data_IF_880877276100
#
_entry.id   IF_880877276100
#
_cell.length_a   1.000
_cell.length_b   1.000
_cell.length_c   1.000
_cell.angle_alpha   90.00
_cell.angle_beta   90.00
_cell.angle_gamma   90.00
#
_symmetry.space_group_name_H-M   'P 1'
#
loop_
_entity.id
_entity.type
_entity.pdbx_description
1 polymer ?
#
# COMPACT_ATOMS: atom_id res chain seq x y z
N UNK A 1 -10.01 2.78 19.02
CA UNK A 1 -9.66 1.85 17.35
C UNK A 1 -8.71 2.45 17.30
N UNK A 2 -7.69 1.97 16.61
CA UNK A 2 -6.28 2.04 16.04
C UNK A 2 -6.42 2.12 14.54
N UNK A 3 -6.04 3.16 13.98
CA UNK A 3 -5.42 3.28 12.34
C UNK A 3 -3.85 2.38 12.49
N UNK A 4 -4.05 1.31 11.43
CA UNK A 4 -2.99 0.65 11.12
C UNK A 4 -2.20 1.67 10.17
N UNK A 5 -0.65 1.15 10.06
CA UNK A 5 -0.07 1.90 8.53
C UNK A 5 1.22 0.73 8.30
N UNK A 6 1.52 0.79 7.42
CA UNK A 6 2.76 0.38 7.02
C UNK A 6 3.87 1.30 6.90
N UNK A 7 4.91 0.36 7.28
CA UNK A 7 6.08 1.49 7.23
C UNK A 7 7.17 0.61 6.50
N UNK A 8 7.43 0.85 5.40
CA UNK A 8 8.70 0.63 4.65
C UNK A 8 9.84 1.66 4.22
N UNK A 9 11.37 1.10 4.69
CA UNK A 9 12.45 1.03 5.24
C UNK A 9 13.11 1.13 3.78
N UNK A 10 13.23 2.32 3.01
CA UNK A 10 14.22 2.24 1.56
C UNK A 10 15.62 1.56 1.96
N UNK A 11 16.16 2.19 3.11
CA UNK A 11 17.95 1.77 3.40
C UNK A 11 18.18 0.15 3.48
N UNK A 12 16.75 -0.62 4.16
CA UNK A 12 16.96 -1.94 4.23
C UNK A 12 16.39 -2.78 2.78
N UNK A 13 15.57 -2.21 1.86
CA UNK A 13 14.80 -2.95 0.77
C UNK A 13 15.78 -3.67 0.11
N UNK A 14 15.80 -4.64 -0.58
CA UNK A 14 16.70 -5.65 -0.98
C UNK A 14 16.06 -5.82 -2.39
N UNK A 15 15.07 -5.39 -2.92
CA UNK A 15 14.08 -5.84 -4.00
C UNK A 15 13.87 -7.15 -4.20
N UNK A 16 14.14 -8.13 -3.25
CA UNK A 16 13.37 -8.89 -3.46
C UNK A 16 12.56 -9.72 -4.03
N UNK A 17 11.50 -8.70 -3.82
CA UNK A 17 10.30 -9.09 -4.00
C UNK A 17 9.44 -10.03 -3.14
N UNK A 18 9.64 -10.57 -2.37
CA UNK A 18 9.03 -11.92 -1.47
C UNK A 18 7.70 -11.14 -1.19
N UNK A 19 7.57 -9.90 -0.63
CA UNK A 19 6.18 -9.35 -0.46
C UNK A 19 5.55 -9.41 -1.94
N UNK A 20 5.51 -8.98 -2.51
CA UNK A 20 4.78 -9.50 -4.41
C UNK A 20 4.34 -10.67 -4.69
N UNK A 21 5.33 -11.53 -3.99
CA UNK A 21 5.12 -13.08 -4.93
C UNK A 21 4.08 -13.39 -3.84
N UNK A 22 4.28 -13.36 -2.32
CA UNK A 22 3.50 -13.56 -1.27
C UNK A 22 1.89 -12.92 -1.10
N UNK A 23 1.57 -11.89 -1.77
CA UNK A 23 1.06 -11.48 -2.01
C UNK A 23 0.00 -11.91 -3.05
N UNK A 24 0.49 -11.64 -4.08
CA UNK A 24 0.15 -12.66 -5.31
C UNK A 24 -0.72 -14.10 -5.05
N UNK A 25 0.40 -14.73 -4.28
CA UNK A 25 0.08 -16.35 -3.94
C UNK A 25 -1.11 -16.16 -2.84
N UNK A 26 -1.20 -15.64 -1.94
CA UNK A 26 -2.23 -15.53 -0.92
C UNK A 26 -3.54 -14.77 -1.65
N UNK A 27 -3.63 -13.82 -2.49
CA UNK A 27 -4.78 -13.15 -3.04
C UNK A 27 -5.63 -14.12 -4.41
N UNK A 28 -4.95 -15.08 -5.06
CA UNK A 28 -4.95 -15.59 -5.95
C UNK A 28 -5.08 -15.16 -7.29
N UNK A 29 -4.08 -13.97 -7.37
CA UNK A 29 -3.87 -13.20 -8.46
C UNK A 29 -3.59 -13.14 -9.77
N UNK A 30 -4.72 -12.62 -10.69
CA UNK A 30 -3.75 -13.74 -12.15
C UNK A 30 -2.48 -12.54 -12.77
N UNK A 31 -2.14 -13.19 -13.99
CA UNK A 31 -0.96 -12.17 -14.24
C UNK A 31 -1.78 -10.78 -14.82
N UNK A 32 -1.07 -9.82 -14.38
CA UNK A 32 -1.41 -8.35 -14.93
C UNK A 32 -1.80 -8.07 -13.50
N UNK A 33 -2.19 -8.64 -12.67
CA UNK A 33 -3.15 -7.60 -11.70
C UNK A 33 -2.11 -7.93 -9.96
N UNK A 34 -1.41 -6.68 -9.70
CA UNK A 34 -0.90 -6.59 -8.31
C UNK A 34 -1.51 -5.73 -7.76
N UNK A 35 -1.41 -6.08 -5.96
CA UNK A 35 -1.89 -5.23 -4.99
C UNK A 35 -1.02 -4.08 -4.51
N UNK A 36 0.54 -5.08 -4.43
CA UNK A 36 1.95 -4.09 -4.27
C UNK A 36 2.74 -4.75 -5.32
N UNK A 37 3.67 -3.47 -5.30
CA UNK A 37 4.89 -3.31 -6.41
C UNK A 37 5.96 -2.72 -5.53
N UNK A 38 7.39 -3.02 -6.25
CA UNK A 38 8.33 -2.43 -6.07
C UNK A 38 9.38 -1.52 -7.34
N UNK A 39 9.01 -0.65 -7.13
CA UNK A 39 9.60 0.59 -7.86
C UNK A 39 11.07 0.69 -7.83
N UNK A 40 12.39 0.29 -9.00
CA UNK A 40 13.44 0.62 -8.73
C UNK A 40 13.84 1.83 -9.10
N UNK A 41 14.28 3.09 -8.76
CA UNK A 41 14.78 4.43 -9.27
C UNK A 41 16.14 4.38 -9.24
N UNK A 42 16.59 5.19 -10.17
CA UNK A 42 18.33 5.58 -10.22
C UNK A 42 18.48 6.88 -10.55
N UNK A 43 19.03 7.03 -9.94
CA UNK A 43 19.97 9.01 -10.32
C UNK A 43 21.68 8.69 -10.47
N UNK A 44 21.80 9.54 -11.02
CA UNK A 44 23.50 9.96 -11.46
C UNK A 44 24.01 9.33 -12.43
N UNK A 45 25.30 8.86 -12.52
CA UNK A 45 25.46 7.99 -13.62
C UNK A 45 27.34 7.86 -13.36
N UNK A 46 27.65 6.58 -14.19
CA UNK A 46 29.00 5.89 -13.41
C UNK A 46 29.87 6.66 -13.31
N UNK A 47 30.73 6.97 -12.36
CA UNK A 47 30.44 5.70 -11.24
C UNK A 47 30.03 6.45 -9.92
N UNK A 48 29.08 7.24 -9.88
CA UNK A 48 28.49 7.89 -8.94
C UNK A 48 27.01 7.74 -9.10
N UNK A 49 26.54 6.17 -9.38
CA UNK A 49 24.98 5.85 -9.70
C UNK A 49 24.10 5.93 -7.81
N UNK A 50 23.57 6.53 -7.54
CA UNK A 50 22.49 6.22 -7.02
C UNK A 50 21.07 5.23 -6.74
N UNK A 51 20.32 4.46 -6.42
CA UNK A 51 19.63 3.74 -6.20
C UNK A 51 18.87 3.00 -5.18
N UNK A 52 17.76 3.66 -5.62
CA UNK A 52 16.53 2.94 -4.35
C UNK A 52 15.21 2.23 -4.84
N UNK A 53 14.68 1.66 -4.11
CA UNK A 53 13.36 0.94 -4.41
C UNK A 53 12.43 1.40 -3.38
N UNK A 54 11.26 1.44 -4.14
CA UNK A 54 9.78 2.25 -3.39
C UNK A 54 8.98 1.17 -3.71
N UNK A 55 8.21 0.93 -2.14
CA UNK A 55 6.95 0.34 -2.12
C UNK A 55 5.97 0.84 -2.97
N UNK A 56 5.11 0.25 -3.52
CA UNK A 56 3.77 0.44 -4.07
C UNK A 56 2.77 0.23 -3.52
N UNK A 57 2.35 0.53 -2.87
CA UNK A 57 0.61 -0.02 -2.42
C UNK A 57 -0.46 0.46 -2.19
N UNK A 58 -1.48 -0.14 -2.21
CA UNK A 58 -2.86 1.03 -1.25
C UNK A 58 -2.14 1.32 -0.18
N UNK A 59 -2.17 2.31 0.19
CA UNK A 59 -1.97 3.34 1.52
C UNK A 59 -3.01 3.35 2.82
N UNK A 60 -3.90 2.30 2.54
CA UNK A 60 -5.46 2.64 3.68
C UNK A 60 -5.46 3.92 4.15
N UNK A 61 -5.78 4.95 3.60
CA UNK A 61 -5.95 6.15 3.73
C UNK A 61 -6.89 6.35 4.97
N UNK A 62 -6.82 7.72 5.81
CA UNK A 62 -7.50 7.73 6.84
C UNK A 62 -8.82 8.54 6.18
N UNK A 63 -8.87 9.48 5.40
CA UNK A 63 -9.75 9.93 4.58
C UNK A 63 -9.86 9.25 2.72
N UNK A 64 -9.81 7.81 3.05
CA UNK A 64 -10.37 7.25 1.59
C UNK A 64 -11.14 7.90 0.43
N UNK A 65 -11.12 8.78 -0.64
CA UNK A 65 -11.35 9.05 -1.71
C UNK A 65 -12.10 8.08 -2.06
N UNK A 66 -11.19 6.72 -2.25
CA UNK A 66 -12.24 5.32 -2.90
C UNK A 66 -13.23 5.32 -2.32
N UNK A 67 -13.65 5.35 -0.80
CA UNK A 67 -14.56 4.85 -0.70
C UNK A 67 -15.60 6.45 -0.21
N UNK A 68 -15.71 7.25 -0.52
CA UNK A 68 -16.17 8.23 -0.74
C UNK A 68 -16.73 8.24 -1.98
N UNK A 69 -16.31 8.01 -3.10
CA UNK A 69 -16.83 7.79 -4.53
C UNK A 69 -17.32 6.52 -4.95
N UNK A 70 -17.81 5.85 -4.15
CA UNK A 70 -18.04 4.32 -4.21
C UNK A 70 -19.80 4.51 -3.68
N UNK A 71 -20.25 4.35 -4.84
CA UNK A 71 -21.93 4.05 -4.81
C UNK A 71 -23.08 3.17 -4.07
N UNK A 72 -22.52 2.13 -3.96
CA UNK A 72 -22.96 1.12 -3.92
C UNK A 72 -22.41 0.58 -2.04
N UNK A 73 -21.34 1.79 -1.72
CA UNK A 73 -20.70 1.04 -0.24
C UNK A 73 -19.72 -0.10 -0.13
N UNK A 74 -19.65 -0.13 -1.69
CA UNK A 74 -18.55 -1.76 -1.72
C UNK A 74 -17.42 -1.84 -1.33
N UNK A 75 -16.73 -0.25 -1.70
CA UNK A 75 -15.40 0.21 -0.92
C UNK A 75 -15.60 0.63 0.52
N UNK A 76 -14.70 -0.47 1.74
CA UNK A 76 -15.38 0.13 3.00
C UNK A 76 -14.00 -0.18 3.68
N UNK A 77 -13.89 1.02 4.80
CA UNK A 77 -12.79 0.96 5.57
C UNK A 77 -13.19 0.07 7.24
N UNK A 78 -12.70 -0.66 7.68
CA UNK A 78 -13.01 -1.61 8.88
C UNK A 78 -12.60 -0.54 9.86
N UNK A 79 -13.50 -0.54 10.78
CA UNK A 79 -13.65 0.38 12.07
C UNK A 79 -12.62 -0.25 12.98
N UNK A 80 -11.76 -1.27 12.89
CA UNK A 80 -11.11 -1.63 14.03
C UNK A 80 -9.59 -1.31 13.72
N UNK A 81 -9.04 -1.94 12.45
CA UNK A 81 -8.05 -1.85 11.54
C UNK A 81 -7.77 -0.58 10.97
N UNK A 82 -8.53 0.09 10.69
CA UNK A 82 -8.25 1.06 9.78
C UNK A 82 -8.26 0.94 8.50
N UNK A 83 -8.53 -0.19 7.50
CA UNK A 83 -8.09 -0.94 6.66
C UNK A 83 -8.80 -0.83 5.48
N UNK A 84 -8.60 -0.47 4.38
CA UNK A 84 -9.81 -0.24 3.48
C UNK A 84 -10.08 -1.45 2.29
N UNK A 85 -10.94 -1.92 2.36
CA UNK A 85 -11.13 -3.31 1.55
C UNK A 85 -12.49 -2.96 0.42
N UNK A 86 -12.46 -3.95 -0.17
CA UNK A 86 -13.87 -4.46 -0.98
C UNK A 86 -14.58 -5.28 -0.67
N UNK A 87 -16.20 -5.32 -0.49
CA UNK A 87 -16.92 -6.09 -0.67
C UNK A 87 -17.57 -6.66 -1.78
N UNK A 88 -17.01 -7.68 -2.76
CA UNK A 88 -17.49 -7.89 -3.68
C UNK A 88 -18.59 -8.44 -4.46
N UNK A 89 -19.59 -8.96 -2.83
CA UNK A 89 -20.79 -9.25 -2.81
C UNK A 89 -21.76 -7.81 -3.48
N UNK A 90 -21.30 -6.53 -3.03
CA UNK A 90 -22.12 -5.75 -3.48
C UNK A 90 -21.60 -4.40 -4.54
N UNK A 91 -20.18 -4.80 -5.01
CA UNK A 91 -19.94 -4.40 -5.54
C UNK A 91 -19.93 -4.65 -7.14
N UNK A 92 -20.21 -3.54 -8.06
CA UNK A 92 -20.79 -3.20 -9.45
C UNK A 92 -19.80 -3.40 -10.66
N UNK A 93 -18.55 -2.91 -10.60
CA UNK A 93 -17.40 -3.01 -11.29
C UNK A 93 -17.33 -1.16 -12.20
N UNK A 94 -18.11 -0.19 -11.22
CA UNK A 94 -17.82 1.10 -11.73
C UNK A 94 -16.87 1.61 -12.10
N UNK A 95 -15.90 1.38 -11.36
CA UNK A 95 -14.95 1.33 -11.56
C UNK A 95 -14.12 3.07 -10.79
N UNK A 96 -15.49 4.03 -10.10
CA UNK A 96 -15.53 5.13 -9.59
C UNK A 96 -13.98 5.44 -8.37
N UNK A 97 -14.09 4.49 -7.75
CA UNK A 97 -13.08 3.82 -6.92
C UNK A 97 -11.49 3.90 -7.89
N UNK A 98 -11.27 3.25 -8.72
CA UNK A 98 -10.11 3.19 -9.42
C UNK A 98 -9.77 4.67 -10.02
N UNK A 99 -10.50 5.39 -10.49
CA UNK A 99 -10.57 7.14 -10.76
C UNK A 99 -10.16 8.10 -9.94
N UNK A 100 -10.76 7.76 -8.44
CA UNK A 100 -10.75 8.77 -7.75
C UNK A 100 -9.35 8.78 -6.34
N UNK A 101 -8.87 7.24 -6.81
CA UNK A 101 -7.92 7.42 -6.25
C UNK A 101 -5.97 7.83 -6.62
N UNK A 102 -5.92 8.83 -6.24
CA UNK A 102 -4.75 9.07 -6.31
C UNK A 102 -3.20 8.61 -6.50
N UNK A 103 -3.52 7.16 -5.91
CA UNK A 103 -2.13 6.28 -5.42
C UNK A 103 -2.34 5.45 -6.99
N UNK A 104 -3.29 5.13 -7.82
CA UNK A 104 -3.11 4.02 -8.55
C UNK A 104 -3.45 2.43 -8.01
N UNK A 105 -4.31 2.42 -6.55
CA UNK A 105 -4.09 1.34 -5.92
C UNK A 105 -4.87 0.63 -6.25
N UNK A 106 -6.17 0.92 -6.98
CA UNK A 106 -7.05 -0.04 -7.14
C UNK A 106 -7.52 -0.63 -8.47
N UNK A 107 -7.62 -1.55 -9.00
CA UNK A 107 -8.25 -2.43 -10.33
C UNK A 107 -9.39 -2.75 -10.20
N UNK A 108 -9.75 -2.89 -11.83
CA UNK A 108 -11.02 -3.20 -11.92
C UNK A 108 -10.85 -4.78 -12.48
N UNK A 109 -10.97 -5.87 -12.01
CA UNK A 109 -10.30 -7.07 -12.78
C UNK A 109 -11.22 -7.45 -13.89
N UNK A 110 -10.11 -8.12 -14.99
CA UNK A 110 -10.99 -8.33 -16.17
C UNK A 110 -11.97 -9.13 -15.96
N UNK A 111 -11.66 -10.48 -15.00
CA UNK A 111 -11.91 -11.48 -14.86
C UNK A 111 -13.72 -11.95 -14.13
N UNK A 112 -13.47 -10.72 -12.77
CA UNK A 112 -14.07 -10.69 -11.59
C UNK A 112 -15.12 -10.12 -12.27
N UNK A 113 -15.41 -8.37 -12.92
CA UNK A 113 -15.57 -7.59 -13.53
C UNK A 113 -15.53 -6.42 -12.31
N UNK A 114 -15.25 -7.23 -10.71
CA UNK A 114 -15.17 -6.17 -9.84
C UNK A 114 -13.87 -4.87 -9.57
N UNK A 115 -14.25 -4.20 -8.37
CA UNK A 115 -12.95 -3.66 -7.83
C UNK A 115 -12.09 -4.66 -6.95
N UNK A 116 -10.78 -4.30 -7.41
CA UNK A 116 -9.63 -5.36 -6.52
C UNK A 116 -8.48 -4.78 -6.00
N UNK A 117 -8.12 -4.13 -4.77
CA UNK A 117 -7.09 -3.57 -4.21
C UNK A 117 -6.12 -4.12 -3.05
N UNK A 118 -5.05 -4.09 -2.54
CA UNK A 118 -4.43 -4.70 -1.25
C UNK A 118 -6.37 -4.46 0.03
N UNK A 119 -6.65 -5.02 0.39
CA UNK A 119 -7.04 -5.40 1.59
C UNK A 119 -6.50 -5.32 3.18
N UNK A 120 -5.13 -4.93 3.44
CA UNK A 120 -4.44 -5.10 4.30
C UNK A 120 -4.36 -6.57 5.36
N UNK A 121 -4.89 -7.33 4.23
CA UNK A 121 -4.82 -8.78 4.94
C UNK A 121 -5.62 -8.77 6.25
N UNK A 122 -7.06 -7.90 6.49
CA UNK A 122 -7.90 -8.21 7.35
C UNK A 122 -8.03 -9.44 8.19
N UNK A 123 -8.14 -10.37 7.38
CA UNK A 123 -8.32 -11.40 7.55
C UNK A 123 -7.36 -12.16 8.69
N UNK A 124 -5.69 -12.15 8.35
CA UNK A 124 -4.78 -12.34 9.24
C UNK A 124 -5.25 -11.27 10.60
N UNK A 125 -5.02 -9.84 10.04
CA UNK A 125 -4.93 -9.04 10.81
C UNK A 125 -5.66 -9.46 12.49
N UNK A 126 -7.05 -9.79 12.04
CA UNK A 126 -8.27 -10.30 12.98
C UNK A 126 -7.87 -11.53 13.70
N UNK A 127 -6.65 -12.25 13.36
CA UNK A 127 -6.55 -13.47 14.18
C UNK A 127 -5.05 -12.50 14.59
N UNK A 128 -4.50 -11.92 15.16
CA UNK A 128 -3.44 -11.24 15.46
C UNK A 128 -2.27 -11.74 14.33
N UNK A 129 -2.12 -11.94 13.53
CA UNK A 129 -1.25 -11.72 12.76
C UNK A 129 -0.50 -10.91 11.71
N UNK A 130 0.19 -11.18 11.27
CA UNK A 130 1.17 -10.24 10.55
C UNK A 130 0.41 -10.12 8.83
N UNK A 131 0.46 -9.21 8.12
CA UNK A 131 0.20 -9.14 6.78
C UNK A 131 1.15 -10.03 5.63
N UNK A 132 0.46 -10.70 4.87
CA UNK A 132 2.12 -11.88 4.13
C UNK A 132 2.91 -10.96 3.71
N UNK A 133 2.81 -9.75 2.92
CA UNK A 133 3.87 -8.84 2.68
C UNK A 133 4.78 -8.51 3.52
N UNK A 134 4.43 -8.39 5.17
CA UNK A 134 5.01 -7.66 6.18
C UNK A 134 5.60 -9.35 6.35
N UNK A 135 4.98 -10.43 6.63
CA UNK A 135 5.38 -11.52 7.53
C UNK A 135 6.52 -12.25 6.79
N UNK A 136 6.87 -12.04 5.04
CA UNK A 136 7.53 -12.46 3.94
C UNK A 136 8.45 -11.75 3.64
N UNK A 137 8.69 -10.57 4.49
CA UNK A 137 9.89 -9.55 4.13
C UNK A 137 11.20 -10.04 4.49
N UNK A 138 12.27 -10.10 4.12
CA UNK A 138 13.31 -10.71 4.38
C UNK A 138 14.39 -10.16 5.17
N UNK A 139 14.25 -9.30 4.55
CA UNK A 139 15.10 -7.77 5.12
C UNK A 139 14.29 -7.20 6.26
N UNK A 140 13.27 -7.19 6.31
CA UNK A 140 12.19 -6.66 7.46
C UNK A 140 12.35 -5.14 7.40
N UNK A 141 12.33 -4.80 5.97
CA UNK A 141 12.10 -3.50 5.91
C UNK A 141 10.92 -2.69 5.70
N UNK A 142 9.71 -3.66 5.52
CA UNK A 142 8.83 -3.49 5.53
C UNK A 142 7.76 -4.04 6.99
N UNK A 143 6.86 -3.08 7.97
CA UNK A 143 6.59 -3.23 8.83
C UNK A 143 5.27 -2.63 8.97
N UNK A 144 4.23 -2.89 9.73
CA UNK A 144 2.96 -2.57 10.32
C UNK A 144 2.98 -1.87 11.74
N UNK A 145 2.33 -1.07 12.19
CA UNK A 145 2.21 -0.63 13.09
C UNK A 145 1.09 0.91 13.72
N UNK A 146 0.91 1.08 14.56
CA UNK A 146 -0.29 1.65 14.62
C UNK A 146 -0.05 3.23 14.14
N UNK A 147 -0.76 4.04 13.27
CA UNK A 147 -0.38 5.20 12.91
C UNK A 147 0.44 6.55 13.81
N UNK A 148 -0.70 6.39 15.08
CA UNK A 148 -0.10 7.31 15.85
C UNK A 148 1.64 6.98 16.28
N UNK A 149 1.73 5.48 16.78
CA UNK A 149 3.36 5.33 16.53
C UNK A 149 4.14 5.82 15.06
N UNK A 150 3.73 5.65 13.86
CA UNK A 150 4.57 5.75 12.96
C UNK A 150 4.78 7.36 12.61
N UNK A 151 3.41 7.74 13.50
CA UNK A 151 3.49 9.56 13.53
C UNK A 151 4.49 10.34 13.90
N UNK A 152 5.28 9.57 15.09
CA UNK A 152 6.30 10.14 16.06
C UNK A 152 7.55 9.66 15.60
N UNK A 153 7.42 8.89 15.12
CA UNK A 153 8.59 8.30 14.51
C UNK A 153 9.48 9.71 13.61
N UNK A 154 10.31 10.08 13.80
CA UNK A 154 10.96 10.78 13.17
C UNK A 154 12.17 10.38 11.85
N UNK A 155 11.81 11.04 11.09
CA UNK A 155 12.19 11.05 9.12
C UNK A 155 11.83 9.92 8.71
N UNK A 156 10.25 10.49 8.90
CA UNK A 156 9.53 9.27 8.00
C UNK A 156 8.39 10.01 7.56
N UNK A 157 8.56 9.75 5.98
CA UNK A 157 7.73 10.99 5.10
C UNK A 157 6.32 9.95 3.85
N UNK A 158 5.14 10.73 4.35
CA UNK A 158 4.44 9.89 3.09
C UNK A 158 4.54 10.15 2.05
N UNK A 159 5.35 10.59 1.42
CA UNK A 159 5.37 11.41 -0.07
C UNK A 159 6.82 10.92 -0.39
N UNK A 160 7.16 10.27 -1.64
CA UNK A 160 8.33 9.94 -1.96
C UNK A 160 8.33 10.19 -3.61
N UNK A 161 9.25 11.39 -4.25
CA UNK A 161 9.11 11.22 -5.73
C UNK A 161 7.71 11.20 -6.10
N UNK A 162 7.14 12.01 -6.68
CA UNK A 162 6.65 12.39 -7.74
C UNK A 162 4.81 11.87 -6.70
N UNK A 163 4.78 11.67 -5.92
CA UNK A 163 3.92 10.58 -5.16
C UNK A 163 3.09 12.29 -4.59
N UNK A 164 1.62 12.14 -5.12
CA UNK A 164 0.57 12.69 -4.60
C UNK A 164 0.00 13.58 -3.50
N UNK A 165 0.52 14.88 -3.40
CA UNK A 165 -0.03 15.12 -1.78
C UNK A 165 -0.74 14.53 -1.32
N UNK A 166 -0.03 14.25 0.67
CA UNK A 166 -0.95 13.20 1.16
C UNK A 166 -1.97 14.21 1.89
N UNK A 167 -2.23 15.59 1.83
CA UNK A 167 -3.06 16.26 2.34
C UNK A 167 -4.41 15.71 2.36
N UNK A 168 -5.25 15.51 1.11
CA UNK A 168 -6.24 15.27 0.58
C UNK A 168 -6.60 14.20 1.03
N UNK A 169 -5.81 12.80 1.31
CA UNK A 169 -6.67 11.70 1.66
C UNK A 169 -5.93 11.01 3.17
N UNK A 170 -4.93 11.36 3.59
CA UNK A 170 -3.94 11.47 4.68
C UNK A 170 -3.43 10.02 5.03
N UNK A 171 -2.29 9.42 3.54
CA UNK A 171 -2.18 8.22 3.49
C UNK A 171 -1.28 7.82 4.78
N UNK A 172 -1.58 6.72 4.80
CA UNK A 172 -1.27 5.52 6.05
C UNK A 172 -0.13 4.56 5.71
N UNK A 173 0.79 4.75 4.65
CA UNK A 173 1.83 4.35 3.87
C UNK A 173 3.36 5.20 4.44
N UNK A 174 4.13 4.93 5.28
CA UNK A 174 5.26 5.81 5.88
C UNK A 174 6.58 5.37 4.86
N UNK A 175 7.24 6.26 4.32
CA UNK A 175 8.52 5.85 4.23
C UNK A 175 9.47 6.24 4.90
N UNK A 176 10.67 5.93 5.15
CA UNK A 176 11.84 5.92 5.80
C UNK A 176 13.31 6.18 4.46
N UNK A 177 13.13 7.28 4.15
CA UNK A 177 13.74 7.41 2.57
C UNK A 177 15.51 7.05 3.03
N UNK A 178 15.54 6.72 1.72
CA UNK A 178 17.22 6.56 1.68
C UNK A 178 17.99 7.48 2.01
N UNK A 179 19.26 7.30 2.89
CA UNK A 179 20.46 8.45 2.93
C UNK A 179 21.18 8.38 1.99
N UNK A 180 21.14 10.00 1.93
CA UNK A 180 21.43 11.07 0.14
C UNK A 180 20.20 11.40 -0.85
N UNK A 181 18.95 10.66 0.06
CA UNK A 181 17.63 10.84 -0.97
C UNK A 181 17.63 12.52 -0.67
N UNK A 182 17.04 13.07 -1.82
CA UNK A 182 16.70 14.73 -1.34
C UNK A 182 14.42 14.54 -1.67
N UNK A 183 14.26 14.64 -0.54
CA UNK A 183 12.46 14.71 -0.49
C UNK A 183 12.59 15.60 -1.57
#
# INVERSE_FOLDING_TARGET
MSQKGFRHDMNKCLECRACVVSCKDKNDLPVGVNFNAIEERERGKFPDVYVWFTLKMCRHCSKPACVAACPTSAMTKDDDTGMVYVKEDVCIGCGACAKSCPYGAVQVREDTKKAAKCNGCIDMLKRGELPVCVASCTSRCLTLADVDELRKESGLVRAVNDVVSPEKTEPNLYYKPKKGMRA
#
